data_IF_558868466693
#
_entry.id   IF_558868466693
#
_cell.length_a   1.000
_cell.length_b   1.000
_cell.length_c   1.000
_cell.angle_alpha   90.00
_cell.angle_beta   90.00
_cell.angle_gamma   90.00
#
_symmetry.space_group_name_H-M   'P 1'
#
loop_
_entity.id
_entity.type
_entity.pdbx_description
1 polymer ?
#
# COMPACT_ATOMS: atom_id res chain seq x y z
N UNK A 1 3.92 14.38 -24.14
CA UNK A 1 4.39 13.01 -23.98
C UNK A 1 6.07 12.69 -23.48
N UNK A 2 6.97 13.86 -23.66
CA UNK A 2 8.29 13.80 -23.54
C UNK A 2 8.11 14.35 -21.78
N UNK A 3 7.63 15.65 -21.33
CA UNK A 3 7.32 15.89 -20.38
C UNK A 3 6.75 15.12 -19.77
N UNK A 4 5.79 14.21 -20.06
CA UNK A 4 5.24 13.14 -18.80
C UNK A 4 5.93 12.24 -18.43
N UNK A 5 6.87 11.75 -19.56
CA UNK A 5 8.08 10.53 -19.03
C UNK A 5 9.06 10.76 -18.21
N UNK A 6 9.25 12.37 -18.54
CA UNK A 6 10.41 12.39 -17.18
C UNK A 6 9.95 13.27 -15.92
N UNK A 7 8.65 12.75 -15.58
CA UNK A 7 7.87 12.68 -14.43
C UNK A 7 7.56 11.70 -13.99
N UNK A 8 8.09 10.36 -14.83
CA UNK A 8 7.78 8.76 -14.69
C UNK A 8 8.87 8.24 -13.93
N UNK A 9 10.08 8.33 -15.01
CA UNK A 9 11.31 8.17 -14.61
C UNK A 9 12.01 8.28 -13.30
N UNK A 10 12.19 9.43 -12.75
CA UNK A 10 12.50 9.72 -11.66
C UNK A 10 11.76 8.50 -10.57
N UNK A 11 10.31 8.62 -10.49
CA UNK A 11 9.48 8.17 -9.03
C UNK A 11 10.04 6.29 -9.72
N UNK A 12 9.83 6.23 -10.64
CA UNK A 12 10.42 4.65 -11.11
C UNK A 12 11.74 4.16 -11.13
N UNK A 13 12.35 5.19 -11.00
CA UNK A 13 14.06 4.59 -10.46
C UNK A 13 14.07 5.03 -8.43
N UNK A 14 13.44 5.39 -8.19
CA UNK A 14 13.22 5.82 -6.71
C UNK A 14 12.28 4.44 -6.21
N UNK A 15 11.75 4.20 -7.17
CA UNK A 15 10.86 2.92 -6.37
C UNK A 15 11.57 1.27 -6.78
N UNK A 16 12.16 1.39 -8.15
CA UNK A 16 13.25 0.00 -8.47
C UNK A 16 13.71 -0.74 -7.25
N UNK A 17 14.47 0.14 -6.39
CA UNK A 17 15.53 -0.63 -5.09
C UNK A 17 14.10 -0.92 -4.27
N UNK A 18 13.20 -0.56 -3.95
CA UNK A 18 12.09 -1.51 -2.98
C UNK A 18 11.41 -2.19 -3.98
N UNK A 19 10.96 -2.72 -5.46
CA UNK A 19 10.95 -3.39 -5.54
C UNK A 19 11.72 -4.79 -5.57
N UNK A 20 12.94 -4.67 -6.47
CA UNK A 20 14.24 -5.13 -6.55
C UNK A 20 14.22 -5.81 -5.19
N UNK A 21 14.48 -5.06 -3.65
CA UNK A 21 14.44 -5.78 -2.16
C UNK A 21 13.35 -6.77 -2.27
N UNK A 22 12.02 -6.86 -2.58
CA UNK A 22 10.92 -7.44 -2.18
C UNK A 22 11.08 -8.48 -3.42
N UNK A 23 11.56 -8.44 -4.17
CA UNK A 23 12.10 -9.70 -5.16
C UNK A 23 13.36 -10.51 -4.74
N UNK A 24 14.20 -10.03 -4.07
CA UNK A 24 15.68 -10.57 -3.86
C UNK A 24 14.91 -11.33 -2.03
N UNK A 25 14.05 -11.05 -1.38
CA UNK A 25 13.29 -11.06 0.10
C UNK A 25 12.51 -12.37 -0.05
N UNK A 26 11.97 -12.43 -1.56
CA UNK A 26 10.81 -13.37 -2.18
C UNK A 26 12.00 -14.29 -2.26
N UNK A 27 12.51 -14.69 -3.20
CA UNK A 27 13.91 -15.67 -3.68
C UNK A 27 14.42 -16.34 -2.60
N UNK A 28 15.06 -15.51 -1.51
CA UNK A 28 15.40 -16.04 -0.12
C UNK A 28 14.20 -17.31 0.48
N UNK A 29 12.86 -16.48 0.39
CA UNK A 29 11.81 -17.25 0.65
C UNK A 29 10.85 -18.36 -0.48
N UNK A 30 12.53 -18.89 -1.13
CA UNK A 30 11.96 -19.67 -1.82
C UNK A 30 10.52 -19.77 -3.00
N UNK A 31 10.49 -18.39 -3.21
CA UNK A 31 9.87 -18.24 -4.46
C UNK A 31 10.01 -17.92 -5.29
N UNK A 32 8.92 -18.56 -6.76
CA UNK A 32 9.51 -18.93 -7.86
C UNK A 32 9.70 -16.94 -8.55
N UNK A 33 10.01 -17.47 -9.66
CA UNK A 33 10.52 -15.87 -10.19
C UNK A 33 8.88 -15.88 -11.44
N UNK A 34 8.65 -16.55 -11.65
CA UNK A 34 7.19 -16.75 -12.31
C UNK A 34 6.06 -16.12 -11.22
N UNK A 35 6.26 -16.83 -9.79
CA UNK A 35 5.27 -16.53 -8.71
C UNK A 35 5.64 -15.12 -8.57
N UNK A 36 6.46 -14.45 -8.35
CA UNK A 36 6.60 -12.91 -8.08
C UNK A 36 6.38 -12.12 -9.11
N UNK A 37 6.56 -12.66 -10.61
CA UNK A 37 5.77 -11.88 -11.96
C UNK A 37 4.63 -11.61 -11.86
N UNK A 38 3.48 -12.76 -11.52
CA UNK A 38 2.60 -12.94 -11.61
C UNK A 38 1.69 -11.96 -10.12
N UNK A 39 2.74 -12.24 -8.81
CA UNK A 39 2.18 -12.08 -7.20
C UNK A 39 2.08 -10.35 -7.66
N UNK A 40 3.32 -9.59 -8.04
CA UNK A 40 3.39 -8.41 -8.62
C UNK A 40 2.60 -7.82 -9.87
N UNK A 41 2.17 -8.14 -10.71
CA UNK A 41 1.66 -8.13 -11.88
C UNK A 41 -0.27 -7.78 -11.47
N UNK A 42 -0.67 -8.76 -10.28
CA UNK A 42 -2.17 -8.96 -9.87
C UNK A 42 -2.10 -8.18 -8.99
N UNK A 43 -0.96 -8.06 -7.73
CA UNK A 43 -1.19 -7.26 -6.84
C UNK A 43 -0.23 -6.50 -6.29
N UNK A 44 -0.54 -5.14 -7.54
CA UNK A 44 -0.09 -4.00 -7.51
C UNK A 44 0.36 -3.29 -6.10
N UNK A 45 1.04 -4.00 -5.26
CA UNK A 45 0.81 -2.99 -3.69
C UNK A 45 2.28 -3.50 -3.11
N UNK A 46 3.14 -2.35 -2.66
CA UNK A 46 4.81 -2.84 -2.47
C UNK A 46 4.16 -3.39 -1.15
N UNK A 47 3.05 -2.59 -0.21
CA UNK A 47 3.26 -2.73 2.03
C UNK A 47 2.25 -4.24 1.42
N UNK A 48 1.48 -4.24 0.67
CA UNK A 48 0.51 -6.18 1.00
C UNK A 48 1.34 -7.18 0.15
N UNK A 49 2.71 -6.77 -0.75
CA UNK A 49 3.69 -7.73 -1.27
C UNK A 49 4.28 -8.45 -0.04
N UNK A 50 4.98 -7.07 0.61
CA UNK A 50 6.25 -7.17 1.88
C UNK A 50 5.59 -7.82 3.07
N UNK A 51 4.54 -7.33 3.09
CA UNK A 51 3.14 -7.98 4.52
C UNK A 51 2.61 -9.22 4.10
N UNK A 52 2.22 -9.99 2.90
CA UNK A 52 2.30 -11.45 2.30
C UNK A 52 3.59 -12.08 2.80
N UNK A 53 4.75 -11.47 2.34
CA UNK A 53 5.99 -12.17 2.06
C UNK A 53 6.42 -12.53 4.08
N UNK A 54 6.44 -11.96 4.23
CA UNK A 54 6.34 -12.13 6.17
C UNK A 54 5.30 -12.76 6.68
N UNK A 55 4.17 -12.83 6.70
CA UNK A 55 2.96 -13.98 6.77
C UNK A 55 3.16 -15.02 6.15
N UNK A 56 3.44 -15.01 4.81
CA UNK A 56 3.95 -16.59 4.72
C UNK A 56 4.87 -17.10 4.97
N UNK A 57 6.15 -16.77 5.45
CA UNK A 57 7.35 -17.14 6.37
C UNK A 57 6.72 -17.87 7.69
N UNK A 58 5.53 -17.13 8.47
CA UNK A 58 5.31 -17.43 9.15
C UNK A 58 4.18 -18.87 9.34
N UNK A 59 3.91 -19.33 8.23
CA UNK A 59 3.30 -20.16 7.97
C UNK A 59 1.60 -19.19 7.81
N UNK A 60 1.19 -19.52 6.98
CA UNK A 60 0.01 -19.37 6.12
C UNK A 60 -1.36 -20.14 6.91
N UNK A 61 -0.84 -21.39 7.44
CA UNK A 61 -2.08 -22.60 7.58
C UNK A 61 -2.11 -22.22 9.32
N UNK A 62 -1.07 -21.51 10.01
CA UNK A 62 -1.18 -21.56 11.36
C UNK A 62 -2.22 -20.06 11.36
N UNK A 63 -1.27 -18.88 11.16
CA UNK A 63 -2.42 -17.58 10.94
C UNK A 63 -3.22 -17.63 10.22
N UNK A 64 -3.74 -18.63 9.48
CA UNK A 64 -5.01 -18.25 8.07
C UNK A 64 -5.33 -17.41 7.27
N UNK A 65 -5.49 -18.29 6.28
CA UNK A 65 -5.73 -17.56 4.88
C UNK A 65 -6.44 -15.75 4.85
N UNK A 66 -7.50 -16.34 5.62
CA UNK A 66 -8.42 -15.17 5.67
C UNK A 66 -7.76 -14.12 6.52
N UNK A 67 -6.91 -14.34 7.88
CA UNK A 67 -5.88 -13.42 8.85
C UNK A 67 -5.35 -12.49 7.05
N UNK A 68 -4.38 -12.79 6.32
CA UNK A 68 -3.23 -12.53 5.87
C UNK A 68 -4.33 -11.67 4.31
N UNK A 69 -5.30 -11.83 4.33
CA UNK A 69 -6.46 -11.56 3.23
C UNK A 69 -7.01 -10.30 3.92
N UNK A 70 -7.43 -10.07 5.18
CA UNK A 70 -7.47 -8.97 5.99
C UNK A 70 -6.65 -8.07 6.62
N UNK A 71 -5.78 -8.48 6.49
CA UNK A 71 -4.31 -7.45 6.71
C UNK A 71 -4.07 -6.85 5.25
N UNK A 72 -3.90 -7.47 4.47
CA UNK A 72 -3.58 -6.98 3.28
C UNK A 72 -4.76 -5.90 2.98
N UNK A 73 -6.05 -6.43 2.79
CA UNK A 73 -7.04 -5.24 2.26
C UNK A 73 -7.25 -4.03 3.29
N UNK A 74 -6.91 -4.36 4.86
CA UNK A 74 -6.72 -3.55 5.74
C UNK A 74 -5.53 -2.22 5.20
N UNK A 75 -4.23 -2.80 5.06
CA UNK A 75 -3.36 -1.72 4.39
C UNK A 75 -3.42 -0.98 3.11
N UNK A 76 -4.27 -1.74 2.06
CA UNK A 76 -4.25 -1.11 0.83
C UNK A 76 -5.72 -0.32 0.74
N UNK A 77 -6.75 -0.47 1.85
CA UNK A 77 -7.88 0.22 1.93
C UNK A 77 -7.87 1.49 1.49
N UNK A 78 -6.43 2.53 1.18
CA UNK A 78 -5.99 3.68 1.09
C UNK A 78 -6.38 4.00 -0.94
N UNK A 79 -6.44 3.05 -1.11
CA UNK A 79 -7.05 2.77 -2.82
C UNK A 79 -8.38 3.55 -3.39
N UNK A 80 -9.17 2.66 -2.23
CA UNK A 80 -10.66 3.53 -2.15
C UNK A 80 -10.70 4.90 -2.65
N UNK A 81 -10.54 5.52 -2.10
CA UNK A 81 -10.83 7.14 -2.02
C UNK A 81 -9.85 7.58 -3.09
N UNK A 82 -8.51 7.03 -3.44
CA UNK A 82 -7.76 7.43 -4.48
C UNK A 82 -8.81 7.05 -6.03
N UNK A 83 -9.20 5.82 -6.22
CA UNK A 83 -9.35 5.27 -7.20
C UNK A 83 -11.19 6.13 -7.42
N UNK A 84 -11.76 6.37 -6.19
CA UNK A 84 -12.81 7.24 -6.26
C UNK A 84 -12.30 8.82 -7.01
N UNK A 85 -11.20 9.58 -6.64
CA UNK A 85 -10.98 10.87 -6.74
C UNK A 85 -10.49 10.80 -8.05
N UNK A 86 -9.30 9.65 -8.70
CA UNK A 86 -8.28 10.05 -9.37
C UNK A 86 -8.85 9.09 -10.75
N UNK A 87 -9.83 8.45 -10.49
CA UNK A 87 -10.63 6.92 -11.70
C UNK A 87 -11.57 7.68 -12.23
N UNK A 88 -12.52 7.77 -11.02
CA UNK A 88 -14.15 8.19 -11.41
C UNK A 88 -14.28 9.09 -12.11
N UNK A 89 -13.78 9.96 -12.17
CA UNK A 89 -14.29 11.24 -13.59
C UNK A 89 -13.40 11.08 -14.75
N UNK A 90 -12.85 10.05 -15.05
CA UNK A 90 -12.81 10.04 -16.08
C UNK A 90 -13.31 9.16 -17.14
N UNK A 91 -13.29 10.30 -18.33
CA UNK A 91 -14.74 9.73 -19.23
C UNK A 91 -14.40 8.76 -20.56
N UNK A 92 -13.86 7.47 -19.95
CA UNK A 92 -13.61 5.89 -20.34
C UNK A 92 -14.69 4.84 -20.38
N UNK A 93 -14.42 4.16 -20.93
CA UNK A 93 -15.25 2.99 -20.89
C UNK A 93 -15.13 1.92 -19.82
N UNK A 94 -15.68 0.95 -19.14
CA UNK A 94 -15.53 0.38 -17.80
C UNK A 94 -14.27 -0.66 -18.09
N UNK A 95 -13.93 -1.23 -18.93
CA UNK A 95 -12.17 -2.13 -18.66
C UNK A 95 -11.16 -1.14 -18.88
N UNK A 96 -11.19 0.06 -19.33
CA UNK A 96 -10.08 1.20 -19.36
C UNK A 96 -10.33 1.62 -17.98
N UNK A 97 -11.36 1.81 -17.30
CA UNK A 97 -11.29 2.25 -15.85
C UNK A 97 -10.62 1.43 -15.03
N UNK A 98 -10.86 0.05 -14.81
CA UNK A 98 -10.22 -1.06 -14.12
C UNK A 98 -9.28 -1.20 -14.39
N UNK A 99 -8.29 -1.03 -15.52
CA UNK A 99 -7.05 -0.81 -15.96
C UNK A 99 -6.77 -0.11 -15.34
N UNK A 100 -6.92 1.43 -15.16
CA UNK A 100 -6.22 2.37 -14.87
C UNK A 100 -6.48 2.56 -13.15
N UNK A 101 -7.25 2.22 -12.54
CA UNK A 101 -7.85 1.55 -11.59
C UNK A 101 -6.63 1.14 -10.71
N UNK A 102 -6.33 -0.11 -11.67
CA UNK A 102 -5.51 -1.35 -11.09
C UNK A 102 -4.16 -0.91 -11.32
N UNK A 103 -3.53 0.15 -11.61
CA UNK A 103 -2.21 0.64 -11.98
C UNK A 103 -2.24 1.85 -11.07
N UNK A 104 -2.81 2.24 -10.18
CA UNK A 104 -3.41 3.38 -9.61
C UNK A 104 -2.41 2.95 -8.22
N UNK A 105 -1.17 3.83 -7.70
CA UNK A 105 -0.01 3.73 -6.43
C UNK A 105 -0.31 5.07 -6.23
N UNK A 106 0.27 5.26 -4.80
CA UNK A 106 0.33 7.18 -4.23
C UNK A 106 1.08 7.31 -4.79
N UNK A 107 2.56 6.66 -5.71
CA UNK A 107 3.09 7.71 -6.58
C UNK A 107 2.73 8.30 -7.83
N UNK A 108 1.70 7.56 -8.32
CA UNK A 108 1.00 7.63 -9.33
C UNK A 108 -0.04 9.13 -9.40
N UNK A 109 -0.39 8.54 -8.12
CA UNK A 109 -1.67 9.75 -6.95
C UNK A 109 -0.79 10.84 -7.30
N UNK A 110 -0.15 10.78 -6.67
CA UNK A 110 1.16 12.28 -6.15
C UNK A 110 1.93 12.46 -7.34
N UNK A 111 1.96 11.78 -8.56
CA UNK A 111 2.88 12.72 -9.79
C UNK A 111 1.24 13.10 -10.10
N UNK A 112 0.05 12.93 -10.76
CA UNK A 112 -0.64 13.20 -11.41
C UNK A 112 -1.36 14.44 -10.83
N UNK A 113 -1.53 15.30 -11.81
CA UNK A 113 -2.25 16.93 -11.88
C UNK A 113 -3.68 17.09 -12.30
N UNK A 114 -4.45 17.55 -11.44
CA UNK A 114 -6.04 18.04 -11.95
C UNK A 114 -5.75 18.39 -13.68
N UNK A 115 -4.88 19.01 -14.42
CA UNK A 115 -5.03 19.79 -15.57
C UNK A 115 -4.28 18.14 -16.60
N UNK A 116 -3.92 17.06 -16.16
CA UNK A 116 -3.47 15.89 -16.73
C UNK A 116 -4.45 15.24 -17.79
N UNK A 117 -3.90 15.37 -19.04
CA UNK A 117 -4.89 14.56 -19.80
C UNK A 117 -4.68 13.39 -19.52
N UNK A 118 -6.17 12.32 -20.04
CA UNK A 118 -6.04 10.82 -19.97
C UNK A 118 -4.83 10.22 -20.41
N UNK A 119 -4.22 10.71 -21.89
CA UNK A 119 -2.75 10.32 -22.20
C UNK A 119 -1.67 10.28 -20.91
N UNK A 120 -1.85 11.54 -20.59
CA UNK A 120 -0.79 11.35 -19.47
C UNK A 120 -0.99 10.91 -18.37
N UNK A 121 -2.00 10.41 -17.72
CA UNK A 121 -2.00 9.56 -16.60
C UNK A 121 -1.92 8.15 -16.92
N UNK A 122 -2.56 7.47 -18.03
CA UNK A 122 -2.29 6.12 -18.61
C UNK A 122 -0.55 5.68 -18.32
N UNK A 123 0.67 7.21 -19.13
CA UNK A 123 1.66 6.88 -19.30
C UNK A 123 2.55 6.66 -17.63
N UNK A 124 1.77 7.81 -17.20
CA UNK A 124 2.11 7.80 -15.06
C UNK A 124 1.91 6.14 -14.61
N UNK A 125 0.55 6.02 -14.81
CA UNK A 125 0.15 4.67 -13.76
C UNK A 125 1.09 3.58 -14.70
N UNK A 126 0.34 3.42 -16.13
CA UNK A 126 1.29 1.91 -16.43
C UNK A 126 2.90 2.01 -16.42
N UNK A 127 3.79 3.23 -16.31
CA UNK A 127 4.75 3.38 -16.30
C UNK A 127 5.77 3.30 -14.94
N UNK A 128 5.15 3.46 -13.89
CA UNK A 128 5.35 3.27 -12.25
C UNK A 128 5.10 1.89 -12.32
N UNK A 129 3.70 0.96 -12.98
CA UNK A 129 3.73 -0.27 -12.42
C UNK A 129 4.90 -0.95 -13.36
N UNK A 130 4.89 -0.64 -14.68
CA UNK A 130 6.02 -1.38 -14.95
C UNK A 130 7.68 -1.75 -14.49
N UNK A 131 7.98 -0.11 -14.15
CA UNK A 131 8.68 -0.45 -13.21
C UNK A 131 9.03 -0.78 -11.78
N UNK A 132 7.90 -0.96 -10.95
CA UNK A 132 7.59 -2.37 -10.14
C UNK A 132 7.93 -3.40 -10.54
N UNK A 133 7.21 -3.83 -11.46
CA UNK A 133 6.65 -5.57 -11.97
C UNK A 133 8.54 -5.40 -12.55
N UNK A 134 9.22 -5.00 -13.16
CA UNK A 134 10.44 -5.00 -13.82
C UNK A 134 11.79 -5.15 -12.57
N UNK A 135 11.50 -4.54 -11.42
CA UNK A 135 12.14 -4.77 -10.21
C UNK A 135 12.27 -5.43 -9.84
N UNK A 136 10.98 -6.21 -9.49
CA UNK A 136 10.78 -6.85 -8.48
C UNK A 136 11.42 -8.36 -8.61
N UNK A 137 10.76 -8.80 -10.82
CA UNK A 137 11.41 -9.62 -11.02
C UNK A 137 12.77 -9.73 -11.67
N UNK A 138 13.31 -8.36 -11.46
CA UNK A 138 15.02 -8.59 -11.24
C UNK A 138 15.95 -8.75 -10.00
N UNK A 139 15.47 -8.12 -9.25
CA UNK A 139 15.73 -8.55 -7.56
C UNK A 139 15.05 -10.16 -7.58
N UNK A 140 14.08 -11.02 -8.03
CA UNK A 140 13.91 -12.47 -7.67
C UNK A 140 15.31 -13.14 -8.97
N UNK A 141 15.40 -12.90 -9.28
CA UNK A 141 15.90 -13.74 -10.91
C UNK A 141 17.80 -13.09 -10.44
N UNK A 142 18.03 -12.16 -9.93
CA UNK A 142 19.21 -11.60 -9.58
C UNK A 142 19.97 -11.83 -8.37
N UNK A 143 18.58 -12.57 -7.59
CA UNK A 143 19.09 -12.83 -6.27
C UNK A 143 20.21 -13.82 -5.92
N UNK A 144 20.55 -14.88 -6.77
CA UNK A 144 21.24 -15.90 -6.69
C UNK A 144 22.46 -15.60 -7.49
N UNK A 145 22.73 -14.59 -7.89
CA UNK A 145 24.39 -13.84 -8.50
C UNK A 145 24.55 -12.53 -7.14
N UNK A 146 23.90 -12.61 -6.47
CA UNK A 146 24.19 -11.45 -5.22
C UNK A 146 25.47 -12.19 -4.31
N UNK A 147 26.18 -11.19 -3.97
CA UNK A 147 27.63 -11.92 -2.62
C UNK A 147 26.47 -12.00 -1.34
N UNK A 148 27.29 -13.16 -0.98
CA UNK A 148 26.71 -13.63 0.56
C UNK A 148 26.72 -12.39 1.48
N UNK A 149 27.81 -11.28 1.15
CA UNK A 149 27.68 -9.95 2.49
C UNK A 149 25.77 -9.46 2.26
N UNK A 150 26.09 -9.07 1.04
CA UNK A 150 25.12 -8.29 0.12
C UNK A 150 23.48 -8.81 0.35
N UNK A 151 23.30 -9.92 0.07
CA UNK A 151 22.72 -10.97 0.61
C UNK A 151 22.00 -10.96 1.79
N UNK A 152 22.61 -11.41 3.11
CA UNK A 152 22.25 -11.00 4.28
C UNK A 152 22.49 -9.51 4.63
N UNK A 153 23.23 -8.36 4.69
CA UNK A 153 22.23 -7.47 4.77
C UNK A 153 20.51 -7.16 4.23
N UNK A 154 20.48 -7.49 2.95
CA UNK A 154 18.92 -7.42 2.42
C UNK A 154 18.32 -7.95 2.90
N UNK A 155 18.33 -9.26 3.95
CA UNK A 155 17.54 -9.93 4.48
C UNK A 155 17.27 -9.21 6.02
N UNK A 156 18.40 -8.25 6.30
CA UNK A 156 18.02 -7.69 7.26
C UNK A 156 16.81 -6.12 7.47
N UNK A 157 16.37 -6.29 6.07
CA UNK A 157 15.63 -4.75 5.47
C UNK A 157 14.35 -4.85 5.89
N UNK A 158 13.55 -6.56 5.99
CA UNK A 158 12.69 -6.37 5.77
C UNK A 158 11.74 -5.55 6.71
N UNK A 159 12.33 -5.93 7.91
CA UNK A 159 11.62 -5.04 9.25
C UNK A 159 11.81 -3.98 9.31
N UNK A 160 12.58 -3.15 8.65
CA UNK A 160 13.03 -1.61 8.07
C UNK A 160 11.27 -1.25 7.47
N UNK A 161 11.73 -1.98 6.16
CA UNK A 161 10.86 -1.82 5.27
C UNK A 161 9.03 -1.53 5.43
N UNK A 162 9.26 -2.95 6.02
CA UNK A 162 7.37 -3.08 7.14
C UNK A 162 6.83 -2.11 7.43
N UNK A 163 7.92 -1.74 8.77
CA UNK A 163 7.85 -0.17 9.10
C UNK A 163 7.87 1.13 8.61
N UNK A 164 8.52 1.37 7.55
CA UNK A 164 8.56 2.62 6.97
C UNK A 164 6.53 2.40 6.15
N UNK A 165 6.83 1.60 5.27
CA UNK A 165 5.23 1.06 4.30
C UNK A 165 4.32 1.50 5.97
N UNK A 166 4.55 0.66 6.76
CA UNK A 166 3.25 0.80 7.96
C UNK A 166 2.96 2.19 8.46
N UNK A 167 4.21 2.86 8.39
CA UNK A 167 3.96 4.66 9.11
C UNK A 167 3.07 5.12 7.93
N UNK A 168 3.88 5.34 6.89
CA UNK A 168 3.19 5.43 5.50
C UNK A 168 1.60 5.34 5.30
N UNK A 169 1.19 4.43 5.49
CA UNK A 169 -0.18 3.59 5.48
C UNK A 169 -0.86 4.73 6.44
N UNK A 170 -0.44 4.68 7.77
CA UNK A 170 -0.91 5.43 9.33
C UNK A 170 -1.11 6.59 8.80
N UNK A 171 0.06 6.97 8.15
CA UNK A 171 0.31 9.00 7.63
C UNK A 171 -1.08 9.04 7.05
N UNK A 172 -1.54 8.34 5.91
CA UNK A 172 -2.00 8.47 5.28
C UNK A 172 -3.87 8.44 5.42
N UNK A 173 -4.07 7.62 6.55
CA UNK A 173 -4.89 7.62 7.78
C UNK A 173 -5.36 8.65 8.81
N UNK A 174 -4.27 9.02 8.97
CA UNK A 174 -3.79 10.74 9.95
C UNK A 174 -4.20 11.78 8.96
N UNK A 175 -3.95 12.25 8.08
CA UNK A 175 -3.85 12.60 6.95
C UNK A 175 -5.32 13.41 6.62
N UNK A 176 -5.96 12.00 6.59
CA UNK A 176 -7.59 11.78 6.36
C UNK A 176 -8.50 12.58 7.16
N UNK A 177 -8.02 12.25 8.57
CA UNK A 177 -8.44 12.58 9.21
C UNK A 177 -8.52 14.24 9.73
N UNK A 178 -7.32 14.16 9.57
CA UNK A 178 -6.92 15.95 9.73
C UNK A 178 -7.25 17.09 8.31
N UNK A 179 -6.74 16.64 7.90
CA UNK A 179 -7.96 17.19 6.50
C UNK A 179 -9.73 17.11 6.30
N UNK A 180 -10.59 15.98 7.07
CA UNK A 180 -12.08 16.34 7.33
C UNK A 180 -11.84 17.58 8.68
N UNK A 181 -11.13 17.51 9.31
CA UNK A 181 -11.43 18.34 10.58
C UNK A 181 -10.46 19.85 10.35
N UNK A 182 -10.06 20.36 9.01
CA UNK A 182 -10.24 21.57 8.57
C UNK A 182 -11.11 22.21 8.12
N UNK A 183 -11.86 21.37 7.01
CA UNK A 183 -13.84 21.51 6.93
C UNK A 183 -14.60 21.55 7.99
N UNK A 184 -14.59 21.41 8.95
CA UNK A 184 -15.22 21.48 9.87
C UNK A 184 -14.92 22.40 11.08
N UNK A 185 -14.99 23.02 11.15
CA UNK A 185 -14.45 24.59 12.46
C UNK A 185 -14.63 24.02 13.85
N UNK A 186 -14.17 22.65 13.95
CA UNK A 186 -13.72 22.36 15.52
C UNK A 186 -12.22 21.94 15.92
N UNK A 187 -11.54 22.71 16.90
CA UNK A 187 -10.40 22.65 17.05
C UNK A 187 -9.95 21.37 17.47
N UNK A 188 -8.13 21.43 16.54
CA UNK A 188 -7.26 20.68 16.53
C UNK A 188 -6.84 19.42 17.81
N UNK A 189 -7.42 19.56 18.83
CA UNK A 189 -7.20 18.06 19.90
C UNK A 189 -8.54 16.93 19.29
N UNK A 190 -9.31 17.13 18.43
CA UNK A 190 -10.13 15.78 17.79
C UNK A 190 -9.01 14.76 17.02
N UNK A 191 -8.32 14.54 16.21
CA UNK A 191 -7.92 13.83 15.38
C UNK A 191 -6.92 13.02 16.08
N UNK A 192 -6.14 13.69 17.13
CA UNK A 192 -5.32 12.97 17.76
C UNK A 192 -6.34 12.12 18.29
N UNK A 193 -7.10 12.68 19.70
CA UNK A 193 -7.97 11.68 20.61
C UNK A 193 -8.34 10.41 19.94
N UNK A 194 -9.33 10.77 18.36
CA UNK A 194 -9.97 9.41 17.40
C UNK A 194 -8.52 8.49 17.21
N UNK A 195 -7.29 9.01 17.09
CA UNK A 195 -6.38 7.62 16.56
C UNK A 195 -5.74 7.31 17.83
N UNK A 196 -5.84 8.19 18.84
CA UNK A 196 -5.19 7.13 20.25
C UNK A 196 -6.47 6.36 20.93
N UNK A 197 -7.17 6.29 20.52
CA UNK A 197 -8.77 5.79 21.16
C UNK A 197 -8.66 4.53 19.67
N UNK A 198 -8.52 4.54 18.67
CA UNK A 198 -7.91 3.29 17.89
C UNK A 198 -6.96 2.59 18.41
N UNK A 199 -5.91 3.23 18.32
CA UNK A 199 -4.73 2.73 19.13
C UNK A 199 -4.77 1.70 20.22
N UNK A 200 -5.43 2.59 21.02
CA UNK A 200 -5.49 2.10 22.25
C UNK A 200 -6.43 0.83 22.61
N UNK A 201 -7.47 0.97 21.34
CA UNK A 201 -8.73 -0.31 21.42
C UNK A 201 -7.82 -1.35 20.54
N UNK A 202 -7.20 -1.19 19.84
CA UNK A 202 -6.39 -1.94 18.60
C UNK A 202 -5.12 -2.55 19.91
N UNK A 203 -4.64 -1.91 20.46
CA UNK A 203 -3.66 -2.76 21.56
C UNK A 203 -3.81 -3.11 22.93
N UNK A 204 -5.51 -2.95 23.78
CA UNK A 204 -5.99 -3.88 23.88
C UNK A 204 -6.79 -4.99 23.75
N UNK A 205 -6.86 -5.25 22.30
CA UNK A 205 -7.85 -6.27 21.70
C UNK A 205 -6.63 -7.31 21.30
N UNK A 206 -5.39 -6.78 21.29
CA UNK A 206 -3.97 -7.77 20.51
C UNK A 206 -3.90 -8.75 22.05
N UNK A 207 -3.90 -7.79 23.25
CA UNK A 207 -3.82 -8.44 24.79
C UNK A 207 -4.83 -9.30 25.08
N UNK A 208 -6.39 -9.37 24.53
CA UNK A 208 -7.67 -9.74 25.32
C UNK A 208 -8.01 -10.94 24.10
N UNK A 209 -7.53 -10.60 22.74
CA UNK A 209 -7.95 -11.71 21.45
C UNK A 209 -6.37 -12.31 21.04
N UNK A 210 -5.20 -12.24 21.49
CA UNK A 210 -3.92 -12.48 21.06
C UNK A 210 -3.70 -12.01 19.75
N UNK A 211 -2.18 -12.17 19.41
CA UNK A 211 -2.04 -11.87 18.01
C UNK A 211 -3.08 -12.23 16.80
N UNK A 212 -2.74 -13.75 16.93
CA UNK A 212 -3.60 -14.18 15.82
C UNK A 212 -5.63 -13.57 15.34
N UNK A 213 -5.98 -13.41 16.47
CA UNK A 213 -7.42 -12.79 16.55
C UNK A 213 -8.15 -11.34 16.59
N UNK A 214 -7.07 -10.29 17.21
CA UNK A 214 -7.09 -9.42 17.66
C UNK A 214 -7.61 -8.37 16.37
N UNK A 215 -7.34 -8.67 15.17
CA UNK A 215 -7.12 -7.77 13.90
C UNK A 215 -8.75 -7.39 13.66
N UNK A 216 -9.52 -8.45 13.25
CA UNK A 216 -11.18 -8.54 12.89
C UNK A 216 -11.74 -7.08 14.05
N UNK A 217 -11.56 -7.63 15.30
CA UNK A 217 -12.69 -6.65 15.59
C UNK A 217 -11.94 -5.29 15.95
N UNK A 218 -10.45 -5.17 15.43
CA UNK A 218 -9.57 -3.90 15.88
C UNK A 218 -10.06 -3.12 14.54
N UNK A 219 -10.01 -4.06 13.18
CA UNK A 219 -10.46 -2.75 11.99
C UNK A 219 -11.84 -2.41 12.55
N UNK A 220 -12.64 -3.36 12.74
CA UNK A 220 -14.36 -2.85 13.14
C UNK A 220 -14.61 -2.02 14.07
N UNK A 221 -13.63 -1.85 15.27
CA UNK A 221 -13.57 -1.24 16.23
C UNK A 221 -13.08 0.30 15.48
N UNK A 222 -12.27 0.21 15.22
CA UNK A 222 -11.38 1.25 14.55
C UNK A 222 -12.38 2.06 13.59
N UNK A 223 -12.80 1.51 12.56
CA UNK A 223 -13.95 2.19 11.53
C UNK A 223 -15.17 2.52 11.97
N UNK A 224 -15.87 1.58 13.06
CA UNK A 224 -16.61 2.31 13.97
C UNK A 224 -16.91 4.03 14.78
N UNK A 225 -15.15 3.65 15.53
CA UNK A 225 -14.52 5.32 16.10
C UNK A 225 -14.18 5.89 15.13
N UNK A 226 -13.79 5.84 13.98
CA UNK A 226 -13.82 6.80 12.96
C UNK A 226 -14.85 7.52 11.90
N UNK A 227 -16.14 6.39 11.85
CA UNK A 227 -17.20 6.50 11.39
C UNK A 227 -18.03 7.69 12.23
N UNK A 228 -18.03 7.24 13.30
CA UNK A 228 -18.96 7.80 14.64
C UNK A 228 -18.18 9.53 15.06
N UNK A 229 -16.61 9.64 15.39
CA UNK A 229 -16.07 10.70 15.22
C UNK A 229 -15.34 11.28 14.38
N UNK A 230 -15.55 10.54 13.23
CA UNK A 230 -14.34 11.10 12.25
C UNK A 230 -15.22 12.08 10.85
N UNK A 231 -16.53 11.60 11.09
CA UNK A 231 -17.88 12.38 9.93
C UNK A 231 -18.52 14.07 11.05
N UNK A 232 -17.57 14.40 10.59
CA UNK A 232 -18.87 15.85 10.57
C UNK A 232 -18.31 17.06 9.43
N UNK A 233 -18.36 16.97 8.08
CA UNK A 233 -18.25 17.89 6.96
C UNK A 233 -18.66 17.45 5.61
N UNK A 234 -18.89 16.57 5.75
CA UNK A 234 -19.62 16.68 4.12
C UNK A 234 -21.00 16.00 3.40
N UNK A 235 -21.74 17.10 4.62
CA UNK A 235 -22.95 17.25 4.65
C UNK A 235 -23.27 18.41 4.55
N UNK A 236 -23.24 19.48 3.34
CA UNK A 236 -23.58 20.66 3.01
C UNK A 236 -22.97 20.79 1.53
#
# INVERSE_FOLDING_TARGET
MKSTIFRVLPVGLALAPVGFLFGVLAAQAHWSTTGVLLLSSIGFTGSGQFAYLALSQQGIASTGIFAVFLVILSMNLRYIPMSLSASQPLKLSVPWKFVLAHCLADESYATERGSDSIRSRVIIRIGIFLFWVASTVAGCALAAWLPDSLSRTLSGLTFPVSAILFALSFGNVMQYVLNGTRSGGGAGIRPLGVLFACVLTSVSLVFLLGAKYFWIPSILSCYLILTKYGKQGFDE
#
